data_IF_491267116606
#
_entry.id   IF_491267116606
#
_cell.length_a   1.000
_cell.length_b   1.000
_cell.length_c   1.000
_cell.angle_alpha   90.00
_cell.angle_beta   90.00
_cell.angle_gamma   90.00
#
_symmetry.space_group_name_H-M   'P 1'
#
loop_
_entity.id
_entity.type
_entity.pdbx_description
1 polymer ?
#
# COMPACT_ATOMS: atom_id res chain seq x y z
N UNK A 1 13.32 18.72 64.69
CA UNK A 1 12.61 19.12 63.52
C UNK A 1 12.96 18.90 62.27
N UNK A 2 13.13 18.68 61.48
CA UNK A 2 12.96 18.20 59.89
C UNK A 2 14.27 19.16 59.02
N UNK A 3 14.84 18.58 58.20
CA UNK A 3 14.31 18.55 56.86
C UNK A 3 14.36 17.67 56.21
N UNK A 4 13.12 17.61 54.70
CA UNK A 4 13.72 16.85 53.36
C UNK A 4 14.71 17.30 52.89
N UNK A 5 14.86 16.15 51.76
CA UNK A 5 15.23 15.82 50.80
C UNK A 5 15.10 14.64 49.91
N UNK A 6 14.36 14.04 49.33
CA UNK A 6 14.21 13.74 48.41
C UNK A 6 15.06 14.12 46.81
N UNK A 7 16.06 12.93 47.12
CA UNK A 7 16.67 13.38 45.92
C UNK A 7 15.96 12.63 44.13
N UNK A 8 15.69 12.98 43.76
CA UNK A 8 14.10 12.90 42.48
C UNK A 8 15.31 12.07 41.29
N UNK A 9 15.21 11.16 41.13
CA UNK A 9 15.75 10.44 39.65
C UNK A 9 15.68 11.00 38.66
N UNK A 10 16.81 11.66 38.32
CA UNK A 10 16.83 11.94 36.82
C UNK A 10 16.29 10.69 35.69
N UNK A 11 15.50 10.62 35.87
CA UNK A 11 14.83 9.56 34.30
C UNK A 11 14.92 10.05 33.35
N UNK A 12 16.67 9.88 32.27
CA UNK A 12 16.58 10.53 31.03
C UNK A 12 15.37 11.03 30.07
N UNK A 13 14.56 11.72 29.64
CA UNK A 13 13.49 12.15 28.63
C UNK A 13 13.80 11.45 27.78
N UNK A 14 15.07 11.46 26.85
CA UNK A 14 15.27 11.73 25.28
C UNK A 14 15.74 9.98 24.84
N UNK A 15 15.49 8.95 25.67
CA UNK A 15 15.43 7.49 25.48
C UNK A 15 13.71 7.26 25.33
N UNK A 16 12.77 8.11 25.67
CA UNK A 16 11.33 8.27 25.42
C UNK A 16 10.78 8.39 24.05
N UNK A 17 11.61 9.37 24.08
CA UNK A 17 11.63 10.45 22.47
C UNK A 17 12.15 9.71 20.82
N UNK A 18 13.15 8.92 21.84
CA UNK A 18 13.89 8.04 20.43
C UNK A 18 13.27 6.97 20.26
N UNK A 19 12.52 6.14 21.34
CA UNK A 19 11.65 5.51 21.00
C UNK A 19 10.53 5.66 19.69
N UNK A 20 9.90 6.89 20.30
CA UNK A 20 8.93 7.47 19.69
C UNK A 20 9.23 7.48 18.18
N UNK A 21 10.26 8.14 18.12
CA UNK A 21 10.74 8.49 16.80
C UNK A 21 11.33 7.33 16.20
N UNK A 22 11.71 6.13 16.25
CA UNK A 22 11.89 4.86 15.95
C UNK A 22 10.25 4.46 15.99
N UNK A 23 9.57 3.89 16.64
CA UNK A 23 8.52 3.79 15.72
C UNK A 23 8.00 4.47 15.24
N UNK A 24 7.66 6.05 15.12
CA UNK A 24 6.88 6.47 14.06
C UNK A 24 7.82 6.24 12.75
N UNK A 25 9.13 5.91 12.52
CA UNK A 25 9.69 5.59 11.16
C UNK A 25 9.41 4.17 11.26
N UNK A 26 9.12 3.52 12.38
CA UNK A 26 8.92 2.02 11.62
C UNK A 26 7.63 1.65 11.30
N UNK A 27 6.48 2.54 11.81
CA UNK A 27 5.14 3.22 11.15
C UNK A 27 4.98 3.86 9.95
N UNK A 28 5.64 4.66 9.64
CA UNK A 28 5.71 5.20 8.58
C UNK A 28 6.63 4.67 7.43
N UNK A 29 6.40 3.48 7.77
CA UNK A 29 7.40 2.62 6.41
C UNK A 29 7.65 3.55 5.02
N UNK A 30 8.96 3.65 5.31
CA UNK A 30 9.81 4.38 3.98
C UNK A 30 8.94 4.91 2.92
N UNK A 31 9.50 6.31 2.96
CA UNK A 31 8.83 7.60 1.85
C UNK A 31 9.30 7.11 0.70
N UNK A 32 9.03 5.96 0.40
CA UNK A 32 10.08 5.55 -1.78
C UNK A 32 8.59 6.92 -2.31
N UNK A 33 9.38 7.80 -2.81
CA UNK A 33 8.85 8.65 -3.38
C UNK A 33 8.84 8.14 -4.86
N UNK A 34 7.65 7.81 -4.72
CA UNK A 34 6.41 7.31 -5.77
C UNK A 34 6.12 8.35 -6.56
N UNK A 35 7.08 8.55 -7.39
CA UNK A 35 6.50 10.23 -7.76
C UNK A 35 4.85 9.87 -9.05
N UNK A 36 4.72 8.73 -8.99
CA UNK A 36 3.45 8.30 -9.98
C UNK A 36 1.85 8.69 -9.37
N UNK A 37 0.96 9.38 -9.27
CA UNK A 37 -0.21 9.55 -8.08
C UNK A 37 -0.77 8.35 -8.28
N UNK A 38 -0.90 7.69 -9.95
CA UNK A 38 -1.99 6.45 -9.74
C UNK A 38 -0.65 5.37 -9.60
N UNK A 39 0.20 4.98 -9.69
CA UNK A 39 0.69 4.23 -9.22
C UNK A 39 0.81 3.95 -7.61
N UNK A 40 0.62 5.03 -6.98
CA UNK A 40 0.66 5.14 -5.46
C UNK A 40 -0.85 4.57 -4.97
N UNK A 41 -2.20 5.17 -5.53
CA UNK A 41 -3.44 4.48 -5.41
C UNK A 41 -3.54 3.41 -5.84
N UNK A 42 -2.77 2.53 -6.25
CA UNK A 42 -2.86 1.43 -7.02
C UNK A 42 -2.39 0.50 -5.55
N UNK A 43 -1.06 1.08 -5.62
CA UNK A 43 -0.24 0.26 -4.25
C UNK A 43 -1.21 0.38 -2.65
N UNK A 44 -1.68 1.49 -2.36
CA UNK A 44 -2.40 1.79 -1.38
C UNK A 44 -3.58 1.06 -1.56
N UNK A 45 -4.48 0.08 -2.37
CA UNK A 45 -5.49 -0.46 -2.45
C UNK A 45 -4.71 -1.99 -2.42
N UNK A 46 -4.00 -2.42 -2.57
CA UNK A 46 -3.27 -3.65 -2.99
C UNK A 46 -2.84 -4.04 -1.06
N UNK A 47 -2.36 -2.85 -0.39
CA UNK A 47 -1.85 -2.73 0.60
C UNK A 47 -3.36 -2.92 1.61
N UNK A 48 -4.54 -2.65 0.99
CA UNK A 48 -5.23 -2.78 2.10
C UNK A 48 -5.84 -4.21 1.34
N UNK A 49 -5.75 -4.85 0.76
CA UNK A 49 -5.90 -5.75 -0.03
C UNK A 49 -5.17 -7.21 0.87
N UNK A 50 -3.75 -6.91 0.93
CA UNK A 50 -3.06 -8.24 1.74
C UNK A 50 -3.10 -8.13 3.29
N UNK A 51 -3.73 -6.91 3.57
CA UNK A 51 -4.01 -6.29 5.40
C UNK A 51 -5.73 -7.26 5.21
N UNK A 52 -6.30 -7.01 4.95
CA UNK A 52 -7.61 -8.05 4.96
C UNK A 52 -7.79 -9.98 4.67
N UNK A 53 -6.95 -10.15 3.36
CA UNK A 53 -6.23 -11.57 3.27
C UNK A 53 -5.71 -11.98 3.92
N UNK A 54 -4.30 -11.48 4.94
CA UNK A 54 -4.18 -11.59 6.35
C UNK A 54 -4.96 -12.13 7.23
N UNK A 55 -5.84 -10.74 7.55
CA UNK A 55 -7.34 -10.76 8.60
C UNK A 55 -8.47 -12.26 8.45
N UNK A 56 -8.27 -12.65 6.78
CA UNK A 56 -9.49 -13.53 6.44
C UNK A 56 -10.37 -12.73 7.05
N UNK A 57 -10.81 -11.73 6.30
CA UNK A 57 -11.80 -10.80 6.15
C UNK A 57 -13.11 -11.39 5.86
N UNK A 58 -14.12 -11.12 6.83
CA UNK A 58 -15.61 -11.80 6.30
C UNK A 58 -15.91 -11.62 4.99
N UNK A 59 -16.81 -12.34 4.53
CA UNK A 59 -17.57 -12.14 3.41
C UNK A 59 -17.64 -10.75 3.04
N UNK A 60 -18.49 -10.49 4.10
CA UNK A 60 -19.29 -8.82 3.72
C UNK A 60 -18.22 -7.68 3.79
N UNK A 61 -16.91 -7.82 4.80
CA UNK A 61 -16.17 -6.90 4.71
C UNK A 61 -15.09 -7.09 3.41
N UNK A 62 -15.40 -8.24 2.87
CA UNK A 62 -14.76 -7.97 1.90
C UNK A 62 -15.33 -7.75 0.26
N UNK A 63 -16.72 -7.41 0.07
CA UNK A 63 -17.77 -7.18 -0.34
C UNK A 63 -17.90 -5.95 -0.61
N UNK A 64 -17.86 -5.00 1.04
CA UNK A 64 -17.02 -3.62 1.07
C UNK A 64 -16.28 -3.54 0.21
N UNK A 65 -14.83 -3.79 0.77
CA UNK A 65 -13.80 -3.45 0.24
C UNK A 65 -13.75 -3.81 -1.29
N UNK A 66 -13.78 -4.73 -2.07
CA UNK A 66 -14.35 -4.74 -3.41
C UNK A 66 -15.10 -3.73 -3.70
N UNK A 67 -16.10 -3.05 -3.57
CA UNK A 67 -16.96 -1.74 -4.00
C UNK A 67 -16.37 -0.84 -3.82
N UNK A 68 -15.56 -0.64 -2.66
CA UNK A 68 -14.72 0.62 -2.39
C UNK A 68 -13.39 0.53 -3.78
N UNK A 69 -12.87 -0.60 -3.57
CA UNK A 69 -11.61 -0.37 -4.79
C UNK A 69 -12.29 0.02 -5.87
N UNK A 70 -14.04 -0.56 -6.76
CA UNK A 70 -13.85 -0.40 -7.88
C UNK A 70 -13.93 1.18 -8.03
N UNK A 71 -14.80 2.04 -6.94
CA UNK A 71 -14.95 3.62 -6.91
C UNK A 71 -13.80 4.32 -6.68
N UNK A 72 -12.62 4.27 -5.95
CA UNK A 72 -11.35 4.29 -6.08
C UNK A 72 -10.47 4.49 -7.36
N UNK A 73 -10.72 3.14 -8.08
CA UNK A 73 -9.64 2.76 -8.93
C UNK A 73 -10.53 3.46 -10.31
N UNK A 74 -11.80 2.98 -10.35
CA UNK A 74 -12.38 3.56 -12.03
C UNK A 74 -12.14 5.09 -12.47
N UNK A 75 -11.71 5.95 -11.85
CA UNK A 75 -10.98 7.22 -12.46
C UNK A 75 -9.65 7.05 -12.73
N UNK A 76 -8.71 6.01 -12.00
CA UNK A 76 -7.55 5.58 -12.47
C UNK A 76 -7.16 5.10 -13.40
N UNK A 77 -8.26 3.83 -13.89
CA UNK A 77 -8.21 3.09 -15.15
C UNK A 77 -8.48 4.16 -16.14
N UNK A 78 -9.83 5.00 -15.94
CA UNK A 78 -10.14 5.52 -17.01
C UNK A 78 -8.66 6.81 -17.78
N UNK A 79 -7.64 7.07 -16.64
CA UNK A 79 -6.96 7.71 -16.92
C UNK A 79 -5.89 7.02 -17.60
N UNK A 80 -4.86 5.54 -17.01
CA UNK A 80 -4.77 5.09 -17.57
C UNK A 80 -4.18 4.57 -19.35
N UNK A 81 -6.53 4.49 -19.33
CA UNK A 81 -6.49 3.94 -20.64
C UNK A 81 -6.58 4.87 -22.03
N UNK A 82 -6.71 6.54 -21.24
CA UNK A 82 -5.90 7.18 -22.32
C UNK A 82 -4.68 7.30 -22.55
N UNK A 83 -3.69 7.28 -21.43
CA UNK A 83 -2.45 7.62 -21.42
C UNK A 83 -1.47 6.41 -21.96
N UNK A 84 -1.64 4.82 -21.37
CA UNK A 84 -1.17 4.03 -21.44
C UNK A 84 -1.21 3.32 -23.53
N UNK A 85 0.16 4.00 -23.87
CA UNK A 85 0.82 3.12 -24.49
C UNK A 85 2.10 2.66 -24.88
N UNK A 86 2.17 2.18 -26.20
CA UNK A 86 3.70 1.51 -26.50
C UNK A 86 5.18 2.36 -26.12
N UNK A 87 4.97 3.83 -25.84
CA UNK A 87 6.08 4.49 -25.35
C UNK A 87 5.69 4.81 -23.77
N UNK A 88 4.62 4.14 -23.64
CA UNK A 88 4.57 4.44 -22.17
C UNK A 88 4.50 3.20 -21.43
N UNK A 89 5.32 2.47 -21.14
CA UNK A 89 5.09 0.82 -20.95
C UNK A 89 4.96 1.17 -19.03
N UNK A 90 5.32 1.81 -18.58
CA UNK A 90 4.70 1.93 -17.17
C UNK A 90 3.58 2.15 -16.75
N UNK A 91 2.51 3.00 -17.69
CA UNK A 91 1.26 3.10 -17.78
C UNK A 91 0.50 2.01 -18.14
N UNK A 92 1.54 1.20 -18.84
CA UNK A 92 0.38 0.21 -19.88
C UNK A 92 0.54 -1.05 -18.82
N UNK A 93 1.95 -1.21 -18.01
CA UNK A 93 1.54 -1.88 -16.84
C UNK A 93 0.53 -2.22 -15.95
N UNK A 94 0.79 -0.59 -15.43
CA UNK A 94 -0.81 -0.35 -14.52
C UNK A 94 -2.18 -0.56 -14.99
N UNK A 95 -2.20 -0.30 -16.15
CA UNK A 95 -3.54 -0.70 -17.00
C UNK A 95 -3.67 -1.80 -16.41
N UNK A 96 -2.69 -2.64 -17.34
CA UNK A 96 -2.93 -4.70 -16.95
C UNK A 96 -3.07 -5.11 -15.57
N UNK A 97 -2.50 -4.22 -14.97
CA UNK A 97 -2.63 -4.83 -13.50
C UNK A 97 -3.87 -4.71 -12.72
N UNK A 98 -4.68 -3.00 -13.02
CA UNK A 98 -5.56 -2.89 -12.40
C UNK A 98 -7.41 -3.24 -13.07
N UNK A 99 -6.94 -2.86 -14.90
CA UNK A 99 -8.13 -3.83 -15.56
C UNK A 99 -8.04 -5.03 -15.84
N UNK A 100 -7.22 -5.78 -15.94
CA UNK A 100 -7.57 -6.99 -16.57
C UNK A 100 -6.78 -7.89 -15.34
N UNK A 101 -5.97 -7.99 -14.36
CA UNK A 101 -5.59 -8.59 -13.15
C UNK A 101 -6.72 -8.42 -11.48
N UNK A 102 -6.39 -7.28 -11.21
CA UNK A 102 -7.22 -7.06 -10.15
C UNK A 102 -8.57 -7.31 -9.69
N UNK A 103 -9.65 -7.28 -10.76
CA UNK A 103 -10.93 -7.91 -10.27
C UNK A 103 -11.25 -9.15 -10.47
N UNK A 104 -10.29 -10.07 -10.66
CA UNK A 104 -9.97 -11.22 -10.82
C UNK A 104 -9.23 -11.73 -9.74
N UNK A 105 -8.23 -11.03 -9.54
CA UNK A 105 -7.55 -11.15 -7.68
C UNK A 105 -8.53 -11.24 -6.92
N UNK A 106 -9.13 -10.02 -6.75
CA UNK A 106 -10.53 -9.78 -5.75
C UNK A 106 -11.25 -10.74 -5.82
N UNK A 107 -11.91 -11.94 -6.96
CA UNK A 107 -12.51 -12.84 -6.82
C UNK A 107 -12.12 -14.14 -6.57
N UNK A 108 -10.84 -14.47 -6.42
CA UNK A 108 -9.73 -15.52 -6.81
C UNK A 108 -8.58 -15.67 -5.66
N UNK A 109 -8.46 -14.38 -4.94
CA UNK A 109 -7.57 -14.70 -4.02
C UNK A 109 -7.41 -13.96 -2.67
N UNK A 110 -9.20 -14.25 -2.01
CA UNK A 110 -9.36 -13.60 -0.60
C UNK A 110 -8.38 -14.85 0.09
N UNK A 111 -8.44 -16.13 0.24
CA UNK A 111 -7.80 -16.85 1.15
C UNK A 111 -6.71 -17.08 0.99
N UNK A 112 -6.17 -17.17 -0.34
CA UNK A 112 -4.77 -17.16 -0.30
C UNK A 112 -4.28 -16.93 -1.83
N UNK A 113 -3.19 -16.57 -1.80
CA UNK A 113 -2.04 -16.25 -3.41
C UNK A 113 -2.82 -16.97 -4.34
N UNK A 114 -3.42 -16.39 -5.66
CA UNK A 114 -3.88 -16.79 -6.80
C UNK A 114 -3.18 -16.51 -8.00
N UNK A 115 -3.22 -16.85 -9.22
CA UNK A 115 -2.42 -16.49 -10.28
C UNK A 115 -2.55 -15.12 -10.75
N UNK A 116 -3.78 -14.65 -10.65
CA UNK A 116 -4.36 -13.16 -10.49
C UNK A 116 -4.08 -12.50 -9.59
N UNK A 117 -2.98 -12.75 -8.62
CA UNK A 117 -2.30 -12.12 -7.71
C UNK A 117 -1.06 -12.08 -7.85
N UNK A 118 -0.90 -12.84 -8.68
CA UNK A 118 0.99 -13.16 -8.86
C UNK A 118 1.05 -11.99 -10.22
N UNK A 119 -0.21 -12.37 -11.21
CA UNK A 119 0.51 -11.25 -12.60
C UNK A 119 0.12 -10.16 -12.37
N UNK A 120 -0.88 -9.54 -11.11
CA UNK A 120 -1.18 -8.14 -10.73
C UNK A 120 0.33 -7.54 -9.86
N UNK A 121 0.93 -8.33 -9.04
CA UNK A 121 2.31 -8.03 -8.53
C UNK A 121 3.24 -8.11 -9.57
N UNK A 122 3.23 -8.81 -10.57
CA UNK A 122 4.44 -8.92 -11.36
C UNK A 122 4.37 -7.34 -12.56
N UNK A 123 3.00 -7.21 -12.79
CA UNK A 123 3.02 -5.70 -13.64
C UNK A 123 3.32 -4.70 -12.25
N UNK A 124 2.40 -4.70 -11.38
CA UNK A 124 3.17 -3.83 -10.31
C UNK A 124 4.49 -3.15 -9.91
N UNK A 125 5.49 -4.32 -10.18
CA UNK A 125 6.87 -4.55 -9.56
C UNK A 125 7.34 -3.94 -10.82
N UNK A 126 6.80 -4.41 -12.74
CA UNK A 126 7.78 -3.84 -13.70
C UNK A 126 7.18 -2.53 -13.65
N UNK A 127 6.45 -2.06 -13.24
CA UNK A 127 5.55 -0.36 -13.40
C UNK A 127 7.05 0.29 -12.14
N UNK A 128 6.92 -0.42 -11.60
CA UNK A 128 8.38 0.57 -10.60
C UNK A 128 9.37 0.44 -11.18
N UNK A 129 9.63 -0.70 -11.73
CA UNK A 129 11.29 -0.61 -12.16
C UNK A 129 11.18 0.40 -13.03
N UNK A 130 10.12 0.68 -14.11
CA UNK A 130 10.13 1.49 -15.29
C UNK A 130 9.80 2.95 -14.90
N UNK A 131 9.30 3.15 -13.80
CA UNK A 131 8.98 4.47 -13.09
C UNK A 131 10.21 5.06 -13.16
N UNK A 132 11.48 4.06 -12.01
CA UNK A 132 12.51 3.96 -11.71
C UNK A 132 13.77 4.74 -12.04
N UNK A 133 13.30 4.35 -13.67
CA UNK A 133 14.12 4.34 -14.36
C UNK A 133 14.59 5.59 -15.34
N UNK A 134 13.60 6.68 -15.55
CA UNK A 134 13.67 7.77 -15.94
C UNK A 134 14.59 8.69 -15.38
#
# INVERSE_FOLDING_TARGET
>A
MNPSSTHIQKRFPFLASLCLLILVVLNCGIIIDDQNPEYVKINAVYKEFLKLQKQKASEQEWEEFKSKVRQKLSPVIKKLEKTADSKHLALQNMLWATRDYLPLMLDDARLKKSINQFKFETCMAEAKRLLNQK
#
